data_IF_181367739398
#
_entry.id   IF_181367739398
#
_cell.length_a   1.000
_cell.length_b   1.000
_cell.length_c   1.000
_cell.angle_alpha   90.00
_cell.angle_beta   90.00
_cell.angle_gamma   90.00
#
_symmetry.space_group_name_H-M   'P 1'
#
loop_
_entity.id
_entity.type
_entity.pdbx_description
1 polymer ?
#
# COMPACT_ATOMS: atom_id res chain seq x y z
N UNK A 1 -1.75 18.59 7.48
CA UNK A 1 -2.15 18.70 8.90
C UNK A 1 -0.81 19.79 9.22
N UNK A 2 0.27 19.70 9.38
CA UNK A 2 1.17 20.38 10.03
C UNK A 2 1.04 21.97 9.12
N UNK A 3 0.37 22.08 8.34
CA UNK A 3 -0.18 23.70 8.22
C UNK A 3 -1.42 24.74 8.24
N UNK A 4 -2.21 23.00 8.73
CA UNK A 4 -3.56 23.45 9.50
C UNK A 4 -2.97 23.51 10.53
N UNK A 5 -2.79 22.79 11.62
CA UNK A 5 -2.19 23.01 12.69
C UNK A 5 -1.00 24.49 12.89
N UNK A 6 -0.44 24.69 12.17
CA UNK A 6 0.09 25.87 12.15
C UNK A 6 -0.78 27.27 12.19
N UNK A 7 -1.84 27.27 11.30
CA UNK A 7 -2.88 28.43 11.10
C UNK A 7 -3.13 28.07 12.28
N UNK A 8 -4.16 27.33 12.95
CA UNK A 8 -4.73 27.42 14.05
C UNK A 8 -3.62 28.07 15.14
N UNK A 9 -2.66 27.59 15.49
CA UNK A 9 -1.80 28.00 16.39
C UNK A 9 -0.96 29.17 16.22
N UNK A 10 -1.08 29.85 15.19
CA UNK A 10 -1.14 31.46 14.61
C UNK A 10 -1.76 31.96 15.32
N UNK A 11 -2.85 31.59 15.08
CA UNK A 11 -4.19 32.70 15.54
C UNK A 11 -4.89 32.57 16.88
N UNK A 12 -4.33 31.37 17.55
CA UNK A 12 -4.41 31.26 18.83
C UNK A 12 -4.31 32.75 20.09
N UNK A 13 -3.36 33.24 19.66
CA UNK A 13 -3.47 34.63 20.53
C UNK A 13 -4.24 34.96 20.45
N UNK A 14 -5.28 35.12 18.99
CA UNK A 14 -6.43 35.90 18.73
C UNK A 14 -7.92 35.63 19.60
N UNK A 15 -7.62 34.54 19.88
CA UNK A 15 -8.95 33.72 20.42
C UNK A 15 -9.11 34.11 22.05
N UNK A 16 -10.64 33.92 22.35
CA UNK A 16 -11.21 34.79 23.16
C UNK A 16 -11.08 33.75 24.32
N UNK A 17 -10.34 34.19 25.67
CA UNK A 17 -10.15 33.10 26.44
C UNK A 17 -8.63 32.67 26.39
N UNK A 18 -7.76 33.08 25.59
CA UNK A 18 -6.21 33.29 25.18
C UNK A 18 -5.61 34.58 26.34
N UNK A 19 -6.12 34.94 27.43
CA UNK A 19 -5.88 36.17 27.95
C UNK A 19 -4.34 35.95 28.66
N UNK A 20 -3.20 36.56 28.02
CA UNK A 20 -1.89 36.14 28.32
C UNK A 20 -0.85 35.68 26.96
N UNK A 21 -1.46 35.22 26.22
CA UNK A 21 -0.06 34.77 25.07
C UNK A 21 0.76 35.63 24.62
N UNK A 22 1.94 35.71 25.31
CA UNK A 22 2.50 36.63 25.25
C UNK A 22 3.59 35.83 24.31
N UNK A 23 4.60 36.54 22.87
CA UNK A 23 4.84 35.93 21.88
C UNK A 23 5.96 35.10 21.80
N UNK A 24 6.05 34.11 23.17
CA UNK A 24 7.50 33.66 23.61
C UNK A 24 8.12 32.14 23.21
N UNK A 25 6.84 31.89 22.79
CA UNK A 25 7.18 29.92 21.98
C UNK A 25 5.95 30.13 21.03
N UNK A 26 4.55 30.50 21.32
CA UNK A 26 3.67 29.59 20.82
C UNK A 26 3.39 30.24 18.68
N UNK A 27 4.14 31.66 18.88
CA UNK A 27 4.19 32.16 17.47
C UNK A 27 5.45 31.90 16.53
N UNK A 28 6.92 31.25 17.00
CA UNK A 28 7.74 31.04 16.59
C UNK A 28 7.17 29.22 15.98
N UNK A 29 6.61 28.05 16.84
CA UNK A 29 6.07 27.05 17.43
C UNK A 29 5.24 27.30 15.84
N UNK A 30 4.32 28.04 15.76
CA UNK A 30 3.12 28.12 14.69
C UNK A 30 3.47 28.42 12.93
N UNK A 31 4.34 29.34 13.03
CA UNK A 31 5.52 29.58 11.90
C UNK A 31 6.49 28.63 11.61
N UNK A 32 7.26 27.65 12.26
CA UNK A 32 8.04 26.95 12.28
C UNK A 32 7.16 25.68 11.35
N UNK A 33 6.12 25.43 12.18
CA UNK A 33 5.23 24.34 11.75
C UNK A 33 4.71 24.27 10.28
N UNK A 34 4.46 25.69 10.04
CA UNK A 34 4.10 26.21 8.57
C UNK A 34 5.02 25.74 7.42
N UNK A 35 6.36 26.30 7.84
CA UNK A 35 7.27 25.77 7.03
C UNK A 35 7.85 24.61 6.83
N UNK A 36 7.40 23.80 7.66
CA UNK A 36 7.78 22.65 8.01
C UNK A 36 6.84 21.49 7.24
N UNK A 37 5.13 22.07 7.29
CA UNK A 37 4.48 21.68 6.80
C UNK A 37 3.90 21.80 4.73
N UNK A 38 4.21 22.95 4.73
CA UNK A 38 4.82 23.67 3.24
C UNK A 38 6.22 22.98 2.84
N UNK A 39 7.05 23.07 3.24
CA UNK A 39 8.44 22.34 3.25
C UNK A 39 7.80 20.66 2.61
N UNK A 40 7.16 20.11 3.36
CA UNK A 40 6.98 18.76 3.46
C UNK A 40 6.03 18.63 2.43
N UNK A 41 4.80 19.31 2.07
CA UNK A 41 3.87 18.95 0.83
C UNK A 41 4.76 19.83 -0.43
N UNK A 42 4.91 19.89 -0.79
CA UNK A 42 6.31 20.43 -2.10
C UNK A 42 7.22 19.49 -1.87
N UNK A 43 7.70 18.27 -1.30
CA UNK A 43 8.58 17.45 -1.64
C UNK A 43 7.87 16.25 -2.39
N UNK A 44 8.77 15.72 -3.21
CA UNK A 44 7.61 15.08 -4.17
C UNK A 44 8.69 13.49 -3.84
N UNK A 45 9.61 13.01 -2.84
CA UNK A 45 10.23 12.16 -2.95
C UNK A 45 10.17 11.02 -1.41
N UNK A 46 8.87 11.57 -1.14
CA UNK A 46 8.11 10.57 0.20
C UNK A 46 8.65 9.51 0.47
N UNK A 47 8.32 8.55 -0.55
CA UNK A 47 8.68 7.66 -0.93
C UNK A 47 10.08 6.97 -0.68
N UNK A 48 11.03 7.81 -0.40
CA UNK A 48 12.09 7.50 -0.11
C UNK A 48 12.54 7.45 1.67
N UNK A 49 11.42 8.76 2.03
CA UNK A 49 11.81 9.24 3.66
C UNK A 49 11.84 7.82 4.74
N UNK A 50 12.54 8.08 5.96
CA UNK A 50 13.07 6.60 6.40
C UNK A 50 11.31 7.16 7.20
N UNK A 51 11.04 5.49 7.91
CA UNK A 51 9.59 5.76 8.60
C UNK A 51 9.55 6.58 10.12
N UNK A 52 10.92 6.71 10.47
CA UNK A 52 11.51 7.12 12.12
C UNK A 52 10.96 8.95 11.57
N UNK A 53 11.07 8.98 10.45
CA UNK A 53 10.83 11.04 10.34
C UNK A 53 9.13 11.34 10.23
N UNK A 54 8.21 10.62 10.03
CA UNK A 54 6.75 10.22 10.47
C UNK A 54 6.32 10.35 12.14
N UNK A 55 6.98 9.66 12.44
CA UNK A 55 6.96 9.08 14.28
C UNK A 55 7.48 10.52 14.78
N UNK A 56 8.98 11.28 14.25
CA UNK A 56 9.24 12.31 14.42
C UNK A 56 8.65 13.56 14.20
N UNK A 57 8.13 14.10 13.22
CA UNK A 57 6.94 14.88 13.08
C UNK A 57 5.86 14.93 13.87
N UNK A 58 5.22 13.85 14.22
CA UNK A 58 3.96 13.99 15.05
C UNK A 58 4.37 13.78 16.48
N UNK A 59 5.27 13.34 17.13
CA UNK A 59 6.03 13.09 18.52
C UNK A 59 5.94 14.84 18.60
N UNK A 60 7.34 15.56 18.01
CA UNK A 60 7.37 17.16 18.09
C UNK A 60 6.11 17.55 17.82
N UNK A 61 5.50 17.56 16.97
CA UNK A 61 3.84 18.18 17.19
C UNK A 61 3.15 18.17 18.04
N UNK A 62 2.79 17.04 19.20
CA UNK A 62 2.26 16.83 20.10
C UNK A 62 3.18 17.94 21.16
N UNK A 63 4.76 17.35 21.34
CA UNK A 63 5.26 18.74 22.02
C UNK A 63 4.86 19.74 22.01
N UNK A 64 5.22 20.43 20.52
CA UNK A 64 4.11 21.89 20.63
C UNK A 64 3.01 22.08 20.79
N UNK A 65 1.80 21.31 21.05
CA UNK A 65 0.86 21.57 21.31
C UNK A 65 0.74 21.75 23.19
N UNK A 66 1.64 20.98 23.75
CA UNK A 66 1.48 20.79 24.88
C UNK A 66 2.75 22.61 25.71
N UNK A 67 3.16 22.82 24.41
CA UNK A 67 3.70 24.09 24.64
C UNK A 67 3.15 25.00 24.94
N UNK A 68 1.92 25.28 23.56
CA UNK A 68 1.09 25.91 23.54
C UNK A 68 -0.01 26.28 24.12
N UNK A 69 -0.08 24.71 25.07
CA UNK A 69 -1.03 24.98 25.73
C UNK A 69 -0.70 25.53 27.06
N UNK A 70 0.72 25.25 27.20
CA UNK A 70 1.40 26.30 28.80
C UNK A 70 1.04 27.71 28.81
N UNK A 71 1.32 27.86 27.38
CA UNK A 71 1.74 29.33 27.11
C UNK A 71 0.27 30.59 27.05
N UNK A 72 -0.51 29.29 26.54
CA UNK A 72 -1.74 29.72 26.41
C UNK A 72 -3.09 29.72 27.36
N UNK A 73 -2.56 30.02 28.68
CA UNK A 73 -3.89 29.67 29.76
C UNK A 73 -3.69 28.11 30.18
N UNK A 74 -3.27 27.36 30.50
CA UNK A 74 -3.05 26.34 30.85
C UNK A 74 -4.58 25.56 30.86
N UNK A 75 -5.01 25.00 31.58
CA UNK A 75 -6.62 24.49 31.78
C UNK A 75 -7.12 24.95 30.80
N UNK A 76 -7.46 26.50 30.68
CA UNK A 76 -8.43 26.85 30.07
C UNK A 76 -7.81 27.02 28.68
N UNK A 77 -6.61 26.85 27.79
CA UNK A 77 -6.16 26.77 26.78
C UNK A 77 -6.86 25.90 25.87
N UNK A 78 -7.40 26.76 24.18
CA UNK A 78 -7.82 26.19 23.51
C UNK A 78 -7.26 25.51 22.37
N UNK A 79 -5.60 25.39 23.00
CA UNK A 79 -4.52 24.75 22.16
C UNK A 79 -5.06 23.14 22.89
N UNK A 80 -5.84 22.82 23.94
CA UNK A 80 -6.22 21.51 24.18
C UNK A 80 -6.94 21.00 22.81
N UNK A 81 -6.95 21.36 22.11
CA UNK A 81 -8.30 20.73 20.83
C UNK A 81 -7.32 20.57 20.14
N UNK A 82 -6.30 21.01 19.62
CA UNK A 82 -5.83 20.81 18.44
C UNK A 82 -4.97 19.00 18.74
N UNK A 83 -5.23 18.17 20.26
CA UNK A 83 -5.00 16.79 20.30
C UNK A 83 -5.73 16.39 19.19
N UNK A 84 -6.85 16.64 19.27
CA UNK A 84 -7.40 15.62 18.27
C UNK A 84 -6.72 15.40 16.72
N UNK A 85 -6.03 16.49 16.52
CA UNK A 85 -5.66 16.22 15.38
C UNK A 85 -4.50 15.52 15.42
N UNK A 86 -3.43 15.83 16.60
CA UNK A 86 -2.52 14.40 16.58
C UNK A 86 -3.03 13.53 16.64
N UNK A 87 -4.22 12.71 16.86
CA UNK A 87 -4.74 11.28 16.51
C UNK A 87 -4.84 11.02 15.37
N UNK A 88 -5.09 11.68 14.75
CA UNK A 88 -5.59 11.29 12.89
C UNK A 88 -4.31 10.96 12.11
N UNK A 89 -3.50 11.66 12.37
CA UNK A 89 -2.16 11.19 11.60
C UNK A 89 -1.66 9.65 11.77
N UNK A 90 -1.84 9.45 13.04
CA UNK A 90 -1.48 7.50 13.24
C UNK A 90 -2.14 7.16 13.26
N UNK A 91 -2.90 7.68 13.71
CA UNK A 91 -4.84 6.28 12.99
C UNK A 91 -4.64 6.62 11.75
N UNK A 92 -4.26 7.37 11.03
CA UNK A 92 -4.50 7.25 9.02
C UNK A 92 -3.53 6.47 8.49
N UNK A 93 -2.46 6.48 9.15
CA UNK A 93 -0.53 6.46 8.56
C UNK A 93 -0.24 5.49 9.02
N UNK A 94 0.00 5.04 10.39
CA UNK A 94 0.67 3.97 10.82
C UNK A 94 -0.11 2.79 11.07
N UNK A 95 0.93 1.71 11.22
CA UNK A 95 0.50 0.60 11.74
C UNK A 95 -0.52 0.38 12.84
N UNK A 96 -1.12 -0.46 12.95
CA UNK A 96 -2.48 -0.39 14.47
C UNK A 96 -1.79 -0.11 15.48
N UNK A 97 -0.42 -1.03 15.38
CA UNK A 97 0.33 -1.32 17.27
C UNK A 97 1.13 -0.05 16.79
N UNK A 98 1.25 0.69 16.43
CA UNK A 98 2.37 1.82 16.29
C UNK A 98 1.29 3.02 16.70
N UNK A 99 -0.17 3.04 16.17
CA UNK A 99 -1.07 4.38 16.56
C UNK A 99 -1.83 4.11 17.69
N UNK A 100 -1.92 3.26 18.41
CA UNK A 100 -2.19 3.26 20.05
C UNK A 100 -1.33 4.00 21.05
N UNK A 101 -0.04 3.87 21.13
CA UNK A 101 0.75 4.63 21.78
C UNK A 101 0.38 6.02 21.84
N UNK A 102 0.15 7.07 20.60
CA UNK A 102 0.23 7.82 20.29
C UNK A 102 -1.36 8.50 20.63
N UNK A 103 -2.72 7.75 21.07
CA UNK A 103 -3.75 7.79 22.31
C UNK A 103 -2.85 8.10 23.47
N UNK A 104 -2.19 6.79 24.29
CA UNK A 104 -1.74 7.50 25.52
C UNK A 104 -0.93 9.09 25.37
N UNK A 105 -0.01 9.13 24.69
CA UNK A 105 0.60 10.45 24.42
C UNK A 105 -0.08 11.48 24.61
N UNK A 106 -1.18 11.67 23.67
CA UNK A 106 -2.09 12.58 23.77
C UNK A 106 -2.99 12.60 25.34
N UNK A 107 -3.45 11.49 25.74
CA UNK A 107 -3.68 11.93 26.64
C UNK A 107 -3.08 12.40 27.65
N UNK A 108 -1.63 12.14 28.35
CA UNK A 108 -0.60 12.52 28.74
C UNK A 108 -0.61 14.06 28.75
N UNK A 109 -0.36 14.51 27.79
CA UNK A 109 -0.60 15.86 27.02
C UNK A 109 -1.56 16.64 27.76
N UNK A 110 -3.26 16.33 27.58
CA UNK A 110 -4.14 16.75 28.01
C UNK A 110 -4.29 16.60 29.24
N UNK A 111 -3.52 16.06 30.39
CA UNK A 111 -3.66 16.21 31.66
C UNK A 111 -2.61 17.05 32.02
N UNK A 112 -1.50 17.28 31.20
CA UNK A 112 -0.20 18.07 31.41
C UNK A 112 -0.61 19.48 32.68
N UNK A 113 -1.81 19.65 32.34
CA UNK A 113 -1.82 21.24 33.13
C UNK A 113 -1.70 21.01 34.88
N UNK A 114 -2.19 19.42 35.03
CA UNK A 114 -2.41 18.95 36.45
C UNK A 114 -1.41 19.16 37.26
N UNK A 115 -0.12 18.89 36.27
CA UNK A 115 1.31 18.90 36.87
C UNK A 115 1.78 20.73 37.62
N UNK A 116 1.30 21.74 37.05
CA UNK A 116 1.72 23.61 36.99
C UNK A 116 0.79 24.52 37.24
N UNK A 117 -0.52 24.02 36.68
CA UNK A 117 -1.65 24.61 37.16
C UNK A 117 -2.51 24.62 38.09
N UNK A 118 -2.57 25.23 39.57
CA UNK A 118 -3.38 24.74 40.77
C UNK A 118 -4.45 24.77 40.15
N UNK A 119 -5.22 25.71 39.48
CA UNK A 119 -6.66 25.87 39.50
C UNK A 119 -7.60 24.55 38.62
N UNK A 120 -6.51 23.42 38.07
CA UNK A 120 -6.45 22.56 37.18
C UNK A 120 -7.71 21.76 37.42
N UNK A 121 -7.62 21.27 39.03
CA UNK A 121 -8.42 20.57 39.68
C UNK A 121 -9.85 21.33 40.19
N UNK A 122 -10.04 22.55 40.32
CA UNK A 122 -10.74 23.32 40.56
C UNK A 122 -12.07 23.63 39.33
N UNK A 123 -10.96 23.81 38.60
CA UNK A 123 -11.87 24.29 37.01
C UNK A 123 -12.53 23.12 36.12
N UNK A 124 -12.56 21.62 36.88
CA UNK A 124 -13.44 20.58 36.02
C UNK A 124 -12.73 19.74 34.85
N UNK A 125 -10.96 19.82 35.20
CA UNK A 125 -9.96 18.91 34.20
C UNK A 125 -10.34 17.34 34.12
N UNK A 126 -10.50 17.38 34.99
CA UNK A 126 -11.56 15.59 35.93
C UNK A 126 -12.57 15.51 34.82
N UNK A 127 -13.35 16.22 35.43
CA UNK A 127 -14.78 15.74 34.57
C UNK A 127 -14.70 16.19 32.84
N UNK A 128 -13.54 16.90 32.61
CA UNK A 128 -13.13 17.12 30.93
C UNK A 128 -12.48 15.83 30.31
N UNK A 129 -11.35 15.03 31.10
CA UNK A 129 -10.97 13.65 31.09
C UNK A 129 -11.73 12.70 30.64
N UNK A 130 -13.04 12.79 31.80
CA UNK A 130 -13.95 11.78 31.42
C UNK A 130 -14.47 11.61 30.63
N UNK A 131 -14.99 12.64 29.91
CA UNK A 131 -16.05 12.99 28.49
C UNK A 131 -14.89 12.48 27.51
N UNK A 132 -13.63 13.27 27.47
CA UNK A 132 -12.75 13.13 26.18
C UNK A 132 -11.96 12.31 25.77
N UNK A 133 -11.40 11.48 26.61
CA UNK A 133 -10.72 9.97 26.98
C UNK A 133 -11.71 8.82 25.96
N UNK A 134 -13.24 8.66 26.45
CA UNK A 134 -13.70 8.49 24.93
C UNK A 134 -14.00 8.86 23.74
N UNK A 135 -13.83 10.19 23.73
CA UNK A 135 -13.49 10.43 22.48
C UNK A 135 -12.48 10.56 21.62
N UNK A 136 -11.84 10.61 22.14
CA UNK A 136 -9.74 10.38 21.92
C UNK A 136 -10.31 8.61 21.60
N UNK A 137 -10.92 7.73 22.21
CA UNK A 137 -10.50 6.44 22.11
C UNK A 137 -11.75 5.92 20.81
N UNK A 138 -12.53 6.79 20.94
CA UNK A 138 -13.65 6.32 19.49
C UNK A 138 -12.97 7.22 18.68
N UNK A 139 -12.30 7.84 18.32
CA UNK A 139 -12.05 8.71 17.03
C UNK A 139 -10.09 7.95 16.63
N UNK A 140 -9.91 7.20 17.69
CA UNK A 140 -8.50 6.63 17.01
C UNK A 140 -8.65 5.33 16.83
N UNK A 141 -9.95 4.38 17.38
CA UNK A 141 -10.95 3.11 17.27
C UNK A 141 -11.43 3.24 15.59
N UNK A 142 -12.00 4.72 15.55
CA UNK A 142 -12.81 4.43 14.08
C UNK A 142 -11.85 4.53 12.97
N UNK A 143 -10.75 5.66 13.02
CA UNK A 143 -9.82 5.56 12.27
C UNK A 143 -9.06 3.90 11.82
N UNK A 144 -8.53 3.41 12.83
CA UNK A 144 -8.08 1.94 12.47
C UNK A 144 -9.11 1.18 12.54
N UNK A 145 -10.10 0.84 12.85
CA UNK A 145 -11.00 0.18 11.95
C UNK A 145 -11.28 0.68 10.89
N UNK A 146 -11.60 1.84 10.39
CA UNK A 146 -12.18 2.73 8.68
C UNK A 146 -11.09 1.59 7.78
N UNK A 147 -9.97 2.09 8.51
CA UNK A 147 -8.45 2.01 7.93
C UNK A 147 -8.36 0.42 7.49
N UNK A 148 -8.48 -0.39 8.48
CA UNK A 148 -8.51 -2.14 8.20
C UNK A 148 -9.70 -2.75 7.49
N UNK A 149 -11.14 -1.89 7.39
CA UNK A 149 -11.89 -2.09 6.54
C UNK A 149 -11.91 -1.81 5.19
N UNK A 150 -11.27 -0.84 4.89
CA UNK A 150 -10.87 -0.72 3.77
C UNK A 150 -10.05 -1.38 2.93
N UNK A 151 -8.82 -1.71 3.62
CA UNK A 151 -7.93 -2.67 3.30
C UNK A 151 -8.33 -3.87 2.90
N UNK A 152 -9.55 -4.54 3.45
CA UNK A 152 -10.37 -5.79 3.90
C UNK A 152 -10.82 -5.50 2.01
N UNK A 153 -11.85 -4.82 2.11
CA UNK A 153 -12.78 -4.45 1.27
C UNK A 153 -11.94 -4.52 -0.37
N UNK A 154 -11.09 -3.55 -0.10
CA UNK A 154 -10.15 -3.98 -1.51
C UNK A 154 -9.54 -4.97 -1.74
N UNK A 155 -9.30 -5.42 -0.54
CA UNK A 155 -8.78 -7.07 -1.08
C UNK A 155 -9.32 -8.26 -1.51
N UNK A 156 -11.09 -7.84 -0.75
CA UNK A 156 -12.11 -8.60 -1.31
C UNK A 156 -12.77 -8.38 -3.01
N UNK A 157 -12.40 -7.45 -3.22
CA UNK A 157 -12.78 -6.24 -4.70
C UNK A 157 -11.66 -6.49 -5.36
N UNK A 158 -10.59 -7.30 -5.30
CA UNK A 158 -9.37 -7.67 -5.68
C UNK A 158 -9.23 -9.05 -5.74
N UNK A 159 -10.11 -10.39 -5.07
CA UNK A 159 -10.45 -10.89 -4.89
C UNK A 159 -11.19 -11.79 -5.93
N UNK A 160 -12.66 -10.70 -6.30
CA UNK A 160 -13.59 -10.61 -6.69
C UNK A 160 -13.46 -10.72 -8.49
N UNK A 161 -12.34 -9.90 -8.54
CA UNK A 161 -11.72 -9.36 -9.37
C UNK A 161 -11.57 -10.44 -10.86
N UNK A 162 -11.83 -10.43 -11.80
CA UNK A 162 -11.05 -11.83 -12.65
C UNK A 162 -10.01 -11.56 -13.41
N UNK A 163 -9.47 -9.97 -13.13
CA UNK A 163 -8.41 -9.66 -14.02
C UNK A 163 -7.39 -8.77 -12.82
N UNK A 164 -5.92 -9.08 -13.56
CA UNK A 164 -4.94 -8.38 -13.09
C UNK A 164 -4.71 -7.11 -13.33
N UNK A 165 -4.52 -6.11 -12.13
CA UNK A 165 -5.17 -4.69 -12.22
C UNK A 165 -3.89 -3.78 -12.92
N UNK A 166 -2.87 -4.32 -13.23
CA UNK A 166 -1.74 -3.95 -13.67
C UNK A 166 -1.63 -4.34 -15.52
N UNK A 167 -1.51 -5.52 -15.34
CA UNK A 167 -1.88 -6.24 -17.27
C UNK A 167 -3.20 -6.40 -18.03
N UNK A 168 -4.25 -6.04 -16.89
CA UNK A 168 -5.29 -6.41 -17.24
C UNK A 168 -6.33 -7.80 -17.99
N UNK A 169 -4.70 -8.44 -17.66
CA UNK A 169 -5.37 -10.22 -18.20
C UNK A 169 -6.08 -10.95 -17.07
N UNK A 170 -6.78 -12.05 -17.66
CA UNK A 170 -7.24 -12.90 -16.34
C UNK A 170 -6.36 -13.28 -15.30
N UNK A 171 -6.71 -13.17 -13.97
CA UNK A 171 -6.44 -13.51 -12.88
C UNK A 171 -6.40 -14.93 -12.83
N UNK A 172 -4.83 -15.33 -11.35
CA UNK A 172 -5.07 -17.25 -11.22
C UNK A 172 -6.28 -17.41 -11.13
N UNK A 173 -7.49 -16.89 -10.62
CA UNK A 173 -8.91 -17.70 -10.06
C UNK A 173 -9.91 -17.87 -11.17
N UNK A 174 -9.88 -16.39 -12.34
CA UNK A 174 -10.27 -16.98 -13.66
C UNK A 174 -9.99 -18.08 -15.06
N UNK A 175 -7.80 -18.31 -14.40
CA UNK A 175 -7.71 -19.35 -15.52
C UNK A 175 -8.02 -20.58 -14.46
N UNK A 176 -7.80 -21.06 -13.41
CA UNK A 176 -8.59 -21.92 -12.62
C UNK A 176 -10.18 -22.71 -13.23
N UNK A 177 -10.94 -21.21 -13.02
CA UNK A 177 -12.34 -21.32 -13.34
C UNK A 177 -12.51 -21.72 -14.96
N UNK A 178 -11.76 -21.19 -15.50
CA UNK A 178 -11.90 -21.39 -17.33
C UNK A 178 -11.26 -23.06 -17.44
N UNK A 179 -10.06 -23.36 -16.81
CA UNK A 179 -9.55 -24.55 -16.78
C UNK A 179 -11.14 -25.59 -16.80
N UNK A 180 -11.19 -25.27 -15.24
CA UNK A 180 -12.61 -26.20 -14.69
C UNK A 180 -14.14 -26.40 -15.43
N UNK A 181 -14.23 -25.06 -16.38
CA UNK A 181 -15.36 -24.89 -16.84
C UNK A 181 -14.86 -25.59 -18.85
N UNK A 182 -14.01 -25.89 -18.81
CA UNK A 182 -13.50 -26.72 -20.15
C UNK A 182 -13.78 -27.94 -19.89
N UNK A 183 -14.19 -29.04 -21.25
CA UNK A 183 -14.68 -29.78 -21.39
C UNK A 183 -13.35 -30.68 -22.93
N UNK A 184 -13.02 -31.84 -22.24
CA UNK A 184 -12.03 -32.62 -23.07
C UNK A 184 -10.80 -32.14 -22.71
N UNK A 185 -9.82 -32.16 -23.82
CA UNK A 185 -8.37 -31.71 -23.72
C UNK A 185 -7.93 -30.17 -23.97
N UNK A 186 -7.49 -30.02 -23.48
CA UNK A 186 -6.75 -27.98 -23.10
C UNK A 186 -5.30 -28.22 -23.50
N UNK A 187 -4.73 -27.37 -24.15
CA UNK A 187 -2.97 -26.94 -23.56
C UNK A 187 -3.18 -26.02 -22.92
N UNK A 188 -1.99 -25.98 -22.01
CA UNK A 188 -1.45 -24.66 -20.99
C UNK A 188 -0.62 -24.65 -21.35
N UNK A 189 0.06 -23.59 -21.18
CA UNK A 189 1.50 -23.24 -21.44
C UNK A 189 1.46 -22.23 -20.04
N UNK A 190 2.77 -21.95 -19.33
CA UNK A 190 2.72 -21.34 -18.26
C UNK A 190 4.28 -20.45 -18.13
N UNK A 191 4.37 -19.60 -18.02
CA UNK A 191 5.73 -18.71 -18.70
C UNK A 191 6.03 -17.76 -17.38
N UNK A 192 7.71 -17.25 -17.04
CA UNK A 192 7.98 -16.54 -16.37
C UNK A 192 9.55 -16.00 -16.60
N UNK A 193 9.13 -14.79 -16.47
CA UNK A 193 10.26 -13.28 -16.64
C UNK A 193 11.88 -13.77 -16.04
N UNK A 194 12.41 -14.18 -17.03
CA UNK A 194 13.69 -14.41 -16.60
C UNK A 194 14.70 -13.23 -15.47
N UNK A 195 15.09 -13.57 -14.62
CA UNK A 195 15.86 -12.70 -14.01
C UNK A 195 15.08 -11.52 -13.58
N UNK A 196 14.03 -11.56 -13.73
CA UNK A 196 12.49 -10.00 -13.16
C UNK A 196 13.02 -9.18 -11.81
N UNK A 197 13.72 -9.93 -10.74
CA UNK A 197 14.48 -9.05 -9.78
C UNK A 197 15.68 -7.94 -10.45
N UNK A 198 16.22 -8.27 -11.44
CA UNK A 198 17.37 -7.53 -11.91
C UNK A 198 17.08 -6.38 -12.88
N UNK A 199 15.66 -7.00 -13.36
CA UNK A 199 15.38 -5.56 -14.06
C UNK A 199 14.75 -4.46 -13.21
N UNK A 200 14.47 -4.73 -12.05
CA UNK A 200 13.56 -4.48 -11.04
C UNK A 200 15.04 -3.69 -10.27
N UNK A 201 15.64 -4.28 -10.22
CA UNK A 201 17.41 -3.58 -9.67
C UNK A 201 17.33 -2.57 -10.12
N UNK A 202 17.47 -2.62 -11.26
CA UNK A 202 18.34 -2.07 -12.38
C UNK A 202 17.60 -0.81 -12.83
N UNK A 203 16.22 -0.78 -13.14
CA UNK A 203 15.18 -0.01 -13.77
C UNK A 203 13.89 0.47 -12.62
N UNK A 204 13.85 -0.19 -11.32
CA UNK A 204 13.51 0.11 -10.44
C UNK A 204 11.81 -0.72 -10.67
N UNK A 205 10.81 -0.30 -9.86
CA UNK A 205 9.49 -1.13 -9.54
C UNK A 205 8.79 -0.75 -10.62
N UNK A 206 8.91 0.88 -11.75
CA UNK A 206 8.28 1.18 -12.47
C UNK A 206 8.75 0.80 -13.70
N UNK A 207 10.22 0.11 -14.00
CA UNK A 207 10.67 -0.41 -14.85
C UNK A 207 10.19 -1.90 -15.17
N UNK A 208 10.31 -2.72 -13.64
CA UNK A 208 9.79 -3.99 -13.65
C UNK A 208 7.80 -3.71 -14.19
N UNK A 209 7.46 -2.83 -13.91
CA UNK A 209 5.75 -2.87 -13.70
C UNK A 209 5.90 -3.10 -15.63
N UNK A 210 6.49 -1.90 -16.51
CA UNK A 210 6.31 -2.15 -17.63
C UNK A 210 6.72 -3.07 -18.54
N UNK A 211 7.72 -4.11 -17.91
CA UNK A 211 8.08 -5.38 -18.54
C UNK A 211 7.09 -6.65 -18.71
N UNK A 212 6.28 -6.50 -17.26
CA UNK A 212 5.23 -7.00 -16.78
C UNK A 212 3.85 -7.12 -17.90
N UNK A 213 3.66 -5.51 -18.04
CA UNK A 213 2.52 -5.00 -19.26
C UNK A 213 3.32 -5.42 -20.50
N UNK A 214 4.46 -5.12 -21.24
CA UNK A 214 4.97 -5.76 -22.37
C UNK A 214 4.56 -7.84 -22.48
N UNK A 215 4.67 -8.16 -21.55
CA UNK A 215 5.00 -9.31 -21.51
C UNK A 215 3.68 -9.91 -21.84
N UNK A 216 2.57 -9.08 -21.04
CA UNK A 216 0.70 -9.25 -21.28
C UNK A 216 0.42 -8.53 -22.57
N UNK A 217 0.90 -7.95 -22.87
CA UNK A 217 0.54 -7.26 -23.89
C UNK A 217 1.09 -8.26 -26.08
N UNK A 218 1.83 -9.28 -25.24
CA UNK A 218 2.81 -9.92 -26.65
C UNK A 218 1.66 -11.16 -26.23
N UNK A 219 1.60 -11.65 -25.50
CA UNK A 219 0.47 -12.84 -24.66
C UNK A 219 -1.63 -12.24 -24.97
N UNK A 220 -1.55 -11.35 -25.34
CA UNK A 220 -2.84 -11.12 -25.54
C UNK A 220 -2.65 -11.07 -27.44
N UNK A 221 -1.97 -10.44 -27.89
CA UNK A 221 -1.73 -9.82 -29.62
C UNK A 221 -1.64 -11.81 -29.70
N UNK A 222 -0.33 -12.85 -29.25
CA UNK A 222 -0.80 -14.10 -29.77
C UNK A 222 -1.85 -14.79 -29.54
N UNK A 223 -2.67 -14.90 -28.54
CA UNK A 223 -4.00 -15.32 -28.42
C UNK A 223 -4.52 -15.51 -29.19
N UNK A 224 -5.51 -16.39 -29.34
CA UNK A 224 -6.64 -16.68 -30.46
C UNK A 224 -7.41 -16.43 -29.40
N UNK A 225 -8.76 -15.86 -30.12
CA UNK A 225 -10.39 -15.71 -29.70
C UNK A 225 -10.76 -16.28 -28.59
N UNK A 226 -10.56 -17.93 -28.51
CA UNK A 226 -10.86 -18.80 -27.82
C UNK A 226 -9.57 -19.01 -26.50
N UNK A 227 -8.48 -18.33 -26.44
CA UNK A 227 -7.75 -18.53 -25.71
C UNK A 227 -7.50 -17.93 -24.60
N UNK A 228 -7.34 -18.01 -23.15
CA UNK A 228 -7.54 -17.17 -22.05
C UNK A 228 -5.85 -16.90 -21.87
N UNK A 229 -5.50 -15.81 -21.76
CA UNK A 229 -4.02 -15.19 -21.45
C UNK A 229 -4.30 -14.92 -19.99
N UNK A 230 -3.41 -15.17 -19.22
CA UNK A 230 -3.58 -14.87 -17.31
C UNK A 230 -2.27 -14.76 -17.02
N UNK A 231 -2.19 -13.92 -15.51
CA UNK A 231 -1.22 -13.55 -14.36
C UNK A 231 -1.28 -14.27 -13.31
N UNK A 232 -0.35 -14.79 -12.81
CA UNK A 232 -0.78 -15.70 -11.99
C UNK A 232 -0.47 -15.41 -10.39
N UNK A 233 0.91 -14.30 -10.83
CA UNK A 233 1.00 -13.08 -9.74
C UNK A 233 2.64 -13.49 -9.96
N UNK A 234 3.29 -11.89 -9.53
CA UNK A 234 4.69 -11.58 -9.16
C UNK A 234 4.66 -11.85 -10.67
N UNK A 235 5.81 -12.05 -11.42
CA UNK A 235 6.65 -12.27 -13.08
C UNK A 235 6.35 -14.09 -13.67
N UNK A 236 5.15 -14.57 -13.07
CA UNK A 236 4.58 -15.31 -13.62
C UNK A 236 2.59 -15.65 -13.89
N UNK A 237 2.69 -16.60 -15.65
CA UNK A 237 1.78 -16.00 -16.69
C UNK A 237 1.69 -17.26 -17.25
N UNK A 238 0.43 -17.40 -17.75
CA UNK A 238 -0.52 -18.61 -18.35
C UNK A 238 -0.80 -18.32 -19.19
N UNK A 239 -1.05 -19.34 -20.31
CA UNK A 239 -2.23 -18.97 -21.37
C UNK A 239 -2.67 -20.79 -21.80
N UNK A 240 -4.65 -20.55 -21.36
CA UNK A 240 -4.90 -21.42 -21.76
C UNK A 240 -5.20 -21.50 -23.15
N UNK A 241 -5.11 -22.41 -23.71
CA UNK A 241 -5.18 -23.31 -25.42
C UNK A 241 -6.55 -24.23 -25.41
N UNK A 242 -7.99 -24.01 -25.63
CA UNK A 242 -8.56 -24.90 -26.10
C UNK A 242 -8.48 -25.54 -27.10
N UNK A 243 -8.75 -27.32 -27.38
CA UNK A 243 -8.59 -27.66 -28.38
C UNK A 243 -7.35 -27.12 -29.58
N UNK A 244 -6.28 -26.97 -28.94
CA UNK A 244 -4.77 -26.93 -29.47
C UNK A 244 -4.10 -28.38 -29.71
N UNK A 245 -3.29 -28.46 -30.83
CA UNK A 245 -2.56 -29.98 -30.83
C UNK A 245 -0.87 -29.39 -30.33
N UNK A 246 -0.23 -30.61 -30.29
CA UNK A 246 0.91 -30.36 -29.80
C UNK A 246 1.65 -29.35 -30.66
N UNK A 247 1.19 -29.92 -32.15
CA UNK A 247 2.19 -28.83 -32.68
C UNK A 247 2.12 -27.07 -32.54
N UNK A 248 0.69 -27.00 -32.59
CA UNK A 248 0.26 -25.74 -32.77
C UNK A 248 0.36 -25.12 -30.46
N UNK A 249 0.78 -26.10 -30.15
CA UNK A 249 1.47 -25.35 -28.63
C UNK A 249 2.89 -25.11 -28.87
N UNK A 250 3.69 -26.09 -29.39
CA UNK A 250 5.18 -25.86 -29.74
C UNK A 250 5.19 -24.32 -30.44
N UNK A 251 4.30 -23.97 -31.44
CA UNK A 251 4.29 -23.24 -32.73
C UNK A 251 4.13 -22.05 -31.41
N UNK A 252 2.81 -21.78 -30.86
CA UNK A 252 2.47 -21.01 -29.87
C UNK A 252 3.70 -20.35 -29.05
N UNK A 253 4.22 -21.39 -28.42
CA UNK A 253 5.83 -20.97 -27.44
C UNK A 253 6.59 -20.73 -28.33
N UNK A 254 7.05 -20.85 -29.30
CA UNK A 254 8.00 -20.62 -30.01
C UNK A 254 7.69 -18.90 -30.13
N UNK A 255 6.49 -18.98 -30.47
CA UNK A 255 6.12 -17.27 -31.30
C UNK A 255 6.21 -16.82 -29.76
N UNK A 256 6.06 -16.77 -28.75
CA UNK A 256 5.41 -16.24 -27.36
C UNK A 256 7.11 -15.73 -27.02
N UNK A 257 8.03 -16.60 -27.26
CA UNK A 257 9.69 -16.93 -26.76
C UNK A 257 10.42 -15.52 -27.69
N UNK A 258 9.84 -15.35 -29.22
CA UNK A 258 10.29 -14.15 -29.85
C UNK A 258 9.44 -13.31 -29.85
N UNK A 259 8.40 -12.97 -29.68
CA UNK A 259 7.78 -11.81 -29.16
C UNK A 259 7.98 -11.16 -27.87
N UNK A 260 8.30 -11.69 -26.65
CA UNK A 260 8.37 -11.68 -25.57
C UNK A 260 9.84 -11.36 -25.04
N UNK A 261 10.88 -10.40 -26.24
CA UNK A 261 12.01 -10.46 -26.17
C UNK A 261 12.26 -9.03 -26.35
N UNK A 262 12.95 -8.31 -25.60
CA UNK A 262 13.37 -6.71 -25.70
C UNK A 262 14.62 -7.12 -25.27
N UNK A 263 15.83 -7.43 -26.67
CA UNK A 263 17.46 -6.97 -26.16
C UNK A 263 17.64 -8.17 -25.02
N UNK A 264 18.35 -8.13 -24.25
CA UNK A 264 18.61 -9.37 -23.41
C UNK A 264 18.06 -9.22 -22.30
N UNK A 265 17.78 -7.82 -22.03
CA UNK A 265 16.98 -7.20 -21.15
C UNK A 265 15.24 -8.42 -20.30
N UNK A 266 14.59 -8.43 -21.36
CA UNK A 266 13.26 -9.03 -21.11
C UNK A 266 13.67 -10.44 -22.25
N UNK A 267 13.74 -11.71 -21.04
CA UNK A 267 13.51 -13.30 -21.72
C UNK A 267 12.42 -13.82 -21.02
N UNK A 268 11.90 -14.62 -21.32
CA UNK A 268 11.06 -15.57 -20.57
C UNK A 268 11.86 -17.08 -21.05
N UNK A 269 11.55 -17.85 -20.03
CA UNK A 269 11.42 -19.20 -19.86
C UNK A 269 9.78 -19.91 -20.18
N UNK A 270 9.34 -20.91 -20.41
CA UNK A 270 8.07 -21.35 -20.53
C UNK A 270 8.21 -23.03 -20.57
N UNK A 271 7.07 -23.53 -20.33
CA UNK A 271 6.79 -24.42 -20.05
C UNK A 271 5.06 -24.96 -20.30
N UNK A 272 5.09 -26.02 -20.89
CA UNK A 272 3.26 -26.20 -21.72
C UNK A 272 3.44 -27.83 -21.57
N UNK A 273 2.05 -27.99 -21.48
CA UNK A 273 1.43 -29.33 -21.41
C UNK A 273 -0.21 -29.46 -22.29
N UNK A 274 -0.30 -30.62 -22.80
CA UNK A 274 -1.65 -30.78 -23.25
C UNK A 274 -2.47 -32.19 -22.64
N UNK A 275 -3.43 -31.86 -21.67
CA UNK A 275 -4.03 -32.45 -20.60
C UNK A 275 -5.58 -32.73 -20.43
N UNK A 276 -6.04 -33.31 -19.93
CA UNK A 276 -7.56 -33.36 -19.25
C UNK A 276 -7.60 -32.30 -19.02
N UNK A 277 -9.12 -31.19 -18.89
CA UNK A 277 -9.25 -30.44 -18.08
C UNK A 277 -9.24 -30.23 -16.47
N UNK A 278 -8.33 -31.01 -16.34
CA UNK A 278 -8.27 -30.73 -13.80
C UNK A 278 -7.26 -29.63 -14.19
N UNK A 279 -7.66 -28.57 -13.33
CA UNK A 279 -6.78 -27.85 -13.16
C UNK A 279 -5.14 -27.81 -12.29
N UNK A 280 -5.43 -28.89 -11.46
CA UNK A 280 -4.37 -29.33 -10.36
C UNK A 280 -3.22 -30.07 -11.28
N UNK A 281 -3.53 -30.83 -12.00
CA UNK A 281 -2.93 -31.64 -12.76
C UNK A 281 -2.25 -30.54 -14.12
N UNK A 282 -2.49 -30.03 -14.72
CA UNK A 282 -2.21 -29.50 -15.68
C UNK A 282 -1.59 -27.92 -15.13
N UNK A 283 -1.30 -27.38 -14.34
CA UNK A 283 -0.57 -26.67 -13.81
C UNK A 283 0.53 -27.13 -13.20
N UNK A 284 0.76 -28.39 -12.20
CA UNK A 284 1.64 -29.14 -11.79
C UNK A 284 2.61 -29.63 -12.90
N UNK A 285 2.13 -30.13 -13.90
CA UNK A 285 3.24 -30.52 -15.35
C UNK A 285 3.79 -29.63 -16.10
N UNK A 286 2.74 -28.33 -15.91
CA UNK A 286 3.33 -27.36 -16.72
C UNK A 286 4.41 -26.39 -16.28
N UNK A 287 4.54 -26.52 -14.84
CA UNK A 287 5.48 -25.95 -13.88
C UNK A 287 6.37 -26.82 -13.93
N UNK A 288 5.96 -28.14 -13.72
CA UNK A 288 7.61 -28.88 -13.81
C UNK A 288 8.40 -28.90 -15.47
N UNK A 289 7.33 -28.62 -16.79
CA UNK A 289 8.05 -28.49 -17.76
C UNK A 289 9.06 -27.11 -17.93
N UNK A 290 8.15 -25.70 -17.04
CA UNK A 290 8.95 -24.71 -16.91
C UNK A 290 10.09 -24.62 -16.04
N UNK A 291 10.18 -25.33 -14.79
CA UNK A 291 11.54 -25.37 -14.24
C UNK A 291 12.50 -26.40 -14.79
N UNK A 292 11.95 -26.95 -15.23
CA UNK A 292 12.93 -27.88 -16.72
C UNK A 292 13.90 -26.94 -17.29
N UNK A 293 13.13 -26.24 -17.88
CA UNK A 293 13.39 -24.89 -19.12
C UNK A 293 14.61 -23.99 -18.17
N UNK A 294 13.78 -23.51 -17.09
CA UNK A 294 14.86 -22.86 -16.26
C UNK A 294 16.22 -23.35 -15.82
N UNK A 295 16.52 -24.37 -15.13
CA UNK A 295 17.06 -25.10 -14.87
C UNK A 295 18.26 -25.79 -16.23
N UNK A 296 17.50 -25.51 -17.65
CA UNK A 296 18.53 -26.24 -18.61
C UNK A 296 19.13 -24.59 -19.08
N UNK A 297 19.39 -23.71 -18.34
CA UNK A 297 19.62 -22.15 -18.97
C UNK A 297 19.08 -21.40 -19.12
N UNK A 298 17.61 -21.67 -18.92
CA UNK A 298 16.33 -20.39 -19.13
C UNK A 298 16.46 -19.94 -20.66
N UNK A 299 15.61 -19.49 -20.97
CA UNK A 299 15.13 -18.60 -22.68
C UNK A 299 14.80 -19.62 -23.68
N UNK A 300 13.70 -20.29 -23.19
CA UNK A 300 13.44 -21.31 -23.48
C UNK A 300 11.91 -22.10 -23.55
N UNK A 301 11.17 -22.51 -24.28
CA UNK A 301 10.55 -23.55 -24.31
C UNK A 301 10.22 -25.03 -24.08
N UNK A 302 9.48 -25.68 -23.20
CA UNK A 302 9.87 -26.92 -22.98
C UNK A 302 8.44 -27.71 -22.60
N UNK A 303 8.11 -28.73 -23.36
CA UNK A 303 6.93 -30.09 -23.07
C UNK A 303 7.14 -30.42 -21.86
N UNK A 304 6.18 -30.98 -21.07
CA UNK A 304 5.72 -31.79 -20.68
C UNK A 304 5.64 -33.44 -21.05
N UNK A 305 6.79 -33.99 -21.18
CA UNK A 305 7.16 -35.40 -21.38
C UNK A 305 7.31 -36.60 -20.39
#
# INVERSE_FOLDING_TARGET
MFVVGAVLTTLLPLLPGAEGAVLTPTLPIGIGAGVWGLHAALRRDWHIAPGWLMHAAVFLGVVCIAVAVADTGGVNSPARFLLLLSLVLPGYFFRSEEAWPYLGLVVLVHAFPLLYDPDAVGEALLGELLILLPCYWLLMFVLVAGKRGMVELRAQADALARQDPLTGLANRRALLEAISAASGMVGLLTLDVDDFKGINTLYGHPGGDRALVFVADALRTSSREQDLPARLGGDEFALLAPGIDAAGMEALAQRLMTEIRYGDVVRISAGWVIGPADPQQLLLEADEALRAAKRGGKNRALNYA
#
